data_IF_874568284466
#
_entry.id   IF_874568284466
#
_cell.length_a   1.000
_cell.length_b   1.000
_cell.length_c   1.000
_cell.angle_alpha   90.00
_cell.angle_beta   90.00
_cell.angle_gamma   90.00
#
_symmetry.space_group_name_H-M   'P 1'
#
loop_
_entity.id
_entity.type
_entity.pdbx_description
1 polymer ?
#
# COMPACT_ATOMS: atom_id res chain seq x y z
N UNK A 1 3.65 11.38 -19.08
CA UNK A 1 4.80 11.97 -18.72
C UNK A 1 5.00 11.46 -17.44
N UNK A 2 3.92 11.48 -16.43
CA UNK A 2 4.82 11.34 -14.91
C UNK A 2 5.32 9.57 -14.39
N UNK A 3 4.32 8.94 -15.31
CA UNK A 3 4.55 7.31 -15.33
C UNK A 3 6.06 7.17 -15.70
N UNK A 4 6.21 7.67 -16.83
CA UNK A 4 8.17 7.69 -17.53
C UNK A 4 8.60 7.83 -17.18
N UNK A 5 8.80 9.13 -16.33
CA UNK A 5 9.53 9.35 -15.09
C UNK A 5 9.69 8.88 -13.96
N UNK A 6 8.48 8.28 -13.40
CA UNK A 6 8.53 7.27 -11.81
C UNK A 6 9.36 5.95 -12.92
N UNK A 7 9.14 5.53 -13.88
CA UNK A 7 9.89 4.39 -14.14
C UNK A 7 11.27 4.13 -14.21
N UNK A 8 11.69 5.51 -14.66
CA UNK A 8 13.14 5.82 -14.79
C UNK A 8 13.74 5.90 -13.36
N UNK A 9 13.14 6.04 -12.12
CA UNK A 9 13.59 6.51 -10.88
C UNK A 9 14.22 5.12 -10.63
N UNK A 10 13.37 3.99 -10.87
CA UNK A 10 13.78 2.65 -10.46
C UNK A 10 15.24 2.34 -10.88
N UNK A 11 15.30 2.76 -11.97
CA UNK A 11 16.91 2.09 -13.01
C UNK A 11 18.19 2.74 -12.17
N UNK A 12 17.46 4.11 -11.26
CA UNK A 12 18.70 4.86 -10.71
C UNK A 12 19.36 3.83 -9.79
N UNK A 13 20.65 3.94 -9.85
CA UNK A 13 21.77 3.78 -8.38
C UNK A 13 21.90 4.50 -7.60
N UNK A 14 20.79 4.52 -6.86
CA UNK A 14 20.27 5.70 -5.37
C UNK A 14 21.91 5.74 -4.84
N UNK A 15 22.53 5.06 -4.39
CA UNK A 15 23.68 4.94 -3.50
C UNK A 15 24.66 6.29 -4.77
N UNK A 16 25.04 5.88 -5.80
CA UNK A 16 25.71 6.49 -6.28
C UNK A 16 24.57 8.26 -6.79
N UNK A 17 23.75 8.36 -6.83
CA UNK A 17 22.98 9.68 -6.45
C UNK A 17 23.36 10.43 -5.74
N UNK A 18 22.93 9.43 -4.36
CA UNK A 18 22.93 10.26 -3.31
C UNK A 18 24.59 10.63 -2.64
N UNK A 19 25.56 9.63 -2.88
CA UNK A 19 26.79 10.30 -2.63
C UNK A 19 27.05 11.30 -2.83
N UNK A 20 27.07 11.77 -4.71
CA UNK A 20 26.84 13.24 -5.70
C UNK A 20 25.97 14.21 -4.38
N UNK A 21 25.00 13.86 -3.86
CA UNK A 21 24.20 14.73 -3.18
C UNK A 21 24.91 15.14 -1.90
N UNK A 22 25.46 14.76 -1.29
CA UNK A 22 26.23 14.62 0.17
C UNK A 22 27.67 15.07 -0.25
N UNK A 23 28.23 14.74 -1.32
CA UNK A 23 29.98 15.11 -1.25
C UNK A 23 29.02 16.78 -1.76
N UNK A 24 28.25 17.27 -2.78
CA UNK A 24 27.92 18.79 -2.59
C UNK A 24 27.45 19.60 -1.46
N UNK A 25 26.43 19.00 -0.88
CA UNK A 25 25.80 19.21 0.29
C UNK A 25 26.84 19.75 1.26
N UNK A 26 27.93 18.35 1.50
CA UNK A 26 28.98 18.84 2.60
C UNK A 26 29.93 18.27 2.03
N UNK A 27 30.93 19.05 1.58
CA UNK A 27 32.26 19.18 1.39
C UNK A 27 33.56 18.98 1.80
N UNK A 28 34.19 17.90 2.37
CA UNK A 28 35.16 16.87 3.17
C UNK A 28 34.29 16.55 3.84
N UNK A 29 32.68 15.38 4.01
CA UNK A 29 32.53 14.49 4.62
C UNK A 29 32.90 13.45 4.71
N UNK A 30 34.22 13.32 3.62
CA UNK A 30 34.60 11.74 3.79
C UNK A 30 35.95 12.30 4.54
N UNK A 31 36.51 13.22 5.03
CA UNK A 31 37.78 13.63 5.99
C UNK A 31 36.93 13.04 7.45
N UNK A 32 35.86 13.97 7.59
CA UNK A 32 35.44 14.05 8.78
C UNK A 32 34.60 12.66 9.39
N UNK A 33 34.57 11.75 8.24
CA UNK A 33 34.62 10.45 8.46
C UNK A 33 35.34 9.21 8.29
N UNK A 34 36.71 9.45 8.68
CA UNK A 34 37.70 8.80 8.41
C UNK A 34 37.72 7.74 6.93
N UNK A 35 37.25 8.45 5.84
CA UNK A 35 36.86 7.81 4.43
C UNK A 35 36.09 6.74 4.77
N UNK A 36 34.68 6.30 5.50
CA UNK A 36 34.00 5.65 6.16
C UNK A 36 33.13 5.71 4.90
N UNK A 37 32.51 4.03 4.26
CA UNK A 37 31.22 4.82 3.47
C UNK A 37 30.38 4.87 3.91
N UNK A 38 29.34 5.34 3.88
CA UNK A 38 27.95 6.03 4.03
C UNK A 38 27.17 5.08 3.52
N UNK A 39 26.45 4.48 4.14
CA UNK A 39 25.11 3.32 4.27
C UNK A 39 23.73 4.20 3.86
N UNK A 40 23.55 4.01 2.54
CA UNK A 40 22.52 5.00 2.77
C UNK A 40 21.26 4.11 2.96
N UNK A 41 20.43 4.46 3.58
CA UNK A 41 18.38 3.53 4.06
C UNK A 41 17.66 4.36 3.99
N UNK A 42 16.16 3.48 3.32
CA UNK A 42 15.28 4.26 3.22
C UNK A 42 14.51 3.86 4.55
N UNK A 43 13.94 4.46 5.26
CA UNK A 43 13.54 3.89 6.83
C UNK A 43 11.49 3.75 6.76
N UNK A 44 11.15 4.31 5.66
CA UNK A 44 9.75 4.00 5.57
C UNK A 44 9.66 4.72 3.98
N UNK A 45 8.80 4.08 3.10
CA UNK A 45 8.87 4.03 1.72
C UNK A 45 7.01 3.99 1.10
N UNK A 46 6.90 4.75 0.63
CA UNK A 46 5.38 5.17 0.35
C UNK A 46 5.22 4.85 -1.27
N UNK A 47 4.67 4.13 -2.08
CA UNK A 47 4.17 3.90 -3.23
C UNK A 47 2.45 4.02 -3.79
N UNK A 48 2.64 4.90 -4.02
CA UNK A 48 0.96 5.44 -4.71
C UNK A 48 0.55 4.50 -6.28
N UNK A 49 -0.19 4.37 -6.25
CA UNK A 49 -0.89 3.77 -7.85
C UNK A 49 -2.39 4.84 -7.60
N UNK A 50 -2.49 5.64 -8.82
CA UNK A 50 -3.62 6.59 -8.76
C UNK A 50 -4.48 6.01 -9.84
N UNK A 51 -5.98 6.16 -9.99
CA UNK A 51 -7.01 5.61 -10.32
C UNK A 51 -7.57 7.46 -11.22
N UNK A 52 -7.63 7.51 -12.21
CA UNK A 52 -8.03 9.31 -11.82
C UNK A 52 -9.82 8.65 -12.53
N UNK A 53 -10.86 9.60 -12.54
CA UNK A 53 -12.22 9.60 -12.30
C UNK A 53 -12.34 11.11 -13.54
N UNK A 54 -12.99 11.28 -15.07
CA UNK A 54 -13.66 12.50 -15.35
C UNK A 54 -14.45 13.67 -14.60
N UNK A 55 -15.13 13.05 -13.32
CA UNK A 55 -15.55 14.22 -12.12
C UNK A 55 -15.30 13.54 -11.32
N UNK A 56 -15.34 14.43 -10.43
CA UNK A 56 -15.91 14.08 -8.48
C UNK A 56 -16.55 13.48 -8.16
N UNK A 57 -18.21 13.58 -9.29
CA UNK A 57 -19.18 12.71 -9.00
C UNK A 57 -19.05 11.55 -9.24
N UNK A 58 -18.60 11.10 -10.04
CA UNK A 58 -18.41 9.42 -10.50
C UNK A 58 -17.77 8.66 -9.22
N UNK A 59 -16.60 9.35 -8.45
CA UNK A 59 -16.03 8.90 -7.46
C UNK A 59 -16.62 8.90 -6.35
N UNK A 60 -16.99 9.94 -5.88
CA UNK A 60 -18.39 10.12 -4.91
C UNK A 60 -19.16 9.00 -5.08
N UNK A 61 -19.78 8.79 -5.75
CA UNK A 61 -21.03 8.10 -5.96
C UNK A 61 -20.13 5.97 -5.40
N UNK A 62 -19.48 5.72 -6.26
CA UNK A 62 -18.69 4.40 -5.85
C UNK A 62 -18.03 4.35 -4.71
N UNK A 63 -17.13 5.61 -3.94
CA UNK A 63 -16.43 5.56 -3.06
C UNK A 63 -17.07 4.98 -1.87
N UNK A 64 -18.76 5.36 -1.23
CA UNK A 64 -19.03 5.14 -0.40
C UNK A 64 -19.00 3.61 -0.11
N UNK A 65 -20.15 2.99 -1.05
CA UNK A 65 -20.45 1.84 -0.90
C UNK A 65 -18.83 0.64 -0.93
N UNK A 66 -17.95 1.09 -2.08
CA UNK A 66 -16.61 0.85 -1.90
C UNK A 66 -15.80 0.32 -0.72
N UNK A 67 -15.80 1.80 0.06
CA UNK A 67 -15.15 1.75 1.37
C UNK A 67 -16.14 0.52 2.46
N UNK A 68 -17.68 0.81 2.29
CA UNK A 68 -18.00 0.01 3.64
C UNK A 68 -18.05 -1.22 3.18
N UNK A 69 -18.06 -1.99 1.43
CA UNK A 69 -17.56 -3.09 1.03
C UNK A 69 -16.04 -3.73 1.45
N UNK A 70 -15.38 -2.85 1.21
CA UNK A 70 -13.65 -3.41 2.16
C UNK A 70 -13.36 -3.40 3.58
N UNK A 71 -14.72 -2.83 4.47
CA UNK A 71 -14.15 -2.77 5.80
C UNK A 71 -15.44 -4.19 6.27
N UNK A 72 -16.41 -4.29 5.67
CA UNK A 72 -17.42 -5.34 5.68
C UNK A 72 -17.31 -7.02 5.28
N UNK A 73 -16.27 -6.64 4.21
CA UNK A 73 -16.00 -7.65 3.28
C UNK A 73 -14.67 -8.55 3.57
N UNK A 74 -13.85 -7.83 3.43
CA UNK A 74 -12.25 -8.28 3.71
C UNK A 74 -11.64 -8.50 4.87
N UNK A 75 -11.25 -9.93 4.30
CA UNK A 75 -10.86 -10.71 6.21
C UNK A 75 -9.74 -10.75 6.33
N UNK A 76 -8.90 -10.85 6.84
CA UNK A 76 -7.59 -10.94 7.61
C UNK A 76 -6.83 -11.84 6.45
N UNK A 77 -7.07 -12.91 6.14
CA UNK A 77 -6.89 -13.44 4.76
C UNK A 77 -6.71 -12.41 3.79
N UNK A 78 -7.69 -11.87 3.34
CA UNK A 78 -7.32 -10.79 1.87
C UNK A 78 -5.87 -10.18 2.18
N UNK A 79 -5.82 -9.64 3.89
CA UNK A 79 -5.06 -8.76 3.93
C UNK A 79 -3.84 -9.22 3.77
N UNK A 80 -3.71 -10.89 4.36
CA UNK A 80 -2.26 -11.79 3.91
C UNK A 80 -2.18 -11.64 2.73
N UNK A 81 -2.57 -12.14 2.06
CA UNK A 81 -3.22 -12.34 0.30
C UNK A 81 -2.40 -10.90 0.04
N UNK A 82 -2.64 -9.60 0.10
CA UNK A 82 -2.19 -8.05 -0.51
C UNK A 82 -0.97 -8.29 -0.45
N UNK A 83 -0.29 -8.50 1.12
CA UNK A 83 1.00 -8.47 1.73
C UNK A 83 1.81 -9.78 1.05
N UNK A 84 1.29 -10.40 0.24
CA UNK A 84 2.16 -11.49 -0.16
C UNK A 84 2.52 -12.58 1.06
N UNK A 85 1.45 -12.67 1.96
CA UNK A 85 1.97 -13.39 3.35
C UNK A 85 1.12 -14.75 3.44
N UNK A 86 1.71 -16.03 3.67
CA UNK A 86 0.68 -17.39 4.53
C UNK A 86 0.21 -17.11 5.28
N UNK A 87 -0.86 -17.46 4.99
CA UNK A 87 -1.77 -18.03 6.90
C UNK A 87 -1.20 -17.96 8.14
N UNK A 88 0.03 -18.48 8.00
CA UNK A 88 1.04 -19.02 8.96
C UNK A 88 1.88 -17.82 9.48
N UNK A 89 1.53 -16.90 9.23
CA UNK A 89 2.18 -15.67 9.11
C UNK A 89 1.64 -14.87 11.15
N UNK A 90 2.48 -14.78 11.89
CA UNK A 90 2.74 -14.17 13.14
C UNK A 90 2.24 -13.04 13.55
N UNK A 91 2.29 -11.81 12.57
CA UNK A 91 1.95 -10.27 12.61
C UNK A 91 0.85 -10.00 12.97
N UNK A 92 0.55 -8.84 13.86
CA UNK A 92 -0.30 -8.32 13.79
C UNK A 92 -0.72 -8.09 12.44
N UNK A 93 -2.61 -7.93 12.35
CA UNK A 93 -3.30 -7.74 11.09
C UNK A 93 -4.34 -6.40 12.12
N UNK A 94 -4.52 -5.56 11.44
CA UNK A 94 -5.41 -4.47 11.79
C UNK A 94 -6.50 -4.05 10.56
N UNK A 95 -7.50 -3.24 10.69
CA UNK A 95 -7.81 -2.61 9.84
C UNK A 95 -8.60 -1.54 10.21
N UNK A 96 -8.78 -0.13 9.60
CA UNK A 96 -9.60 0.56 10.27
C UNK A 96 -9.69 2.07 9.02
N UNK A 97 -10.71 2.37 9.51
CA UNK A 97 -11.70 3.67 8.37
C UNK A 97 -11.30 4.88 9.36
N UNK A 98 -11.28 6.14 8.42
CA UNK A 98 -11.14 7.19 8.97
C UNK A 98 -11.93 8.46 7.95
N UNK A 99 -12.66 8.80 8.56
CA UNK A 99 -13.72 10.22 7.68
C UNK A 99 -12.40 11.10 7.84
N UNK A 100 -12.38 12.47 6.95
CA UNK A 100 -11.60 13.35 7.20
C UNK A 100 -12.18 14.47 6.26
N UNK A 101 -11.94 15.63 6.37
CA UNK A 101 -12.36 16.81 5.26
C UNK A 101 -12.13 16.57 3.75
N UNK A 102 -10.86 16.08 3.83
CA UNK A 102 -10.27 15.91 2.60
C UNK A 102 -10.56 14.72 1.70
N UNK A 103 -11.67 13.66 2.55
CA UNK A 103 -11.98 12.53 2.32
C UNK A 103 -11.93 11.30 3.26
N UNK A 104 -12.27 10.42 2.74
CA UNK A 104 -12.34 8.83 3.53
C UNK A 104 -11.46 8.50 3.49
N UNK A 105 -10.77 7.22 4.18
CA UNK A 105 -10.07 6.37 3.94
C UNK A 105 -9.93 4.62 4.76
N UNK A 106 -9.85 4.00 4.38
CA UNK A 106 -9.88 2.38 4.49
C UNK A 106 -8.00 2.39 4.05
N UNK A 107 -7.75 1.32 5.87
CA UNK A 107 -6.01 1.24 5.88
C UNK A 107 -6.21 -0.18 6.12
N UNK A 108 -5.15 -0.92 5.77
CA UNK A 108 -4.94 -2.14 6.44
C UNK A 108 -3.94 -2.22 6.71
N UNK A 109 -3.24 -2.66 7.65
CA UNK A 109 -2.10 -2.70 8.77
C UNK A 109 -1.63 -4.41 8.86
N UNK A 110 -0.71 -5.01 8.51
CA UNK A 110 0.02 -5.81 8.43
C UNK A 110 1.61 -6.08 8.87
N UNK A 111 1.94 -6.47 10.61
CA UNK A 111 3.23 -6.53 10.46
C UNK A 111 4.23 -5.08 10.58
N UNK A 112 3.29 -4.10 10.81
CA UNK A 112 4.20 -2.67 10.76
C UNK A 112 4.35 -2.30 9.62
N UNK A 113 3.62 -3.18 8.24
CA UNK A 113 3.33 -2.13 7.02
C UNK A 113 2.09 -1.64 6.44
N UNK A 114 1.74 -1.13 5.61
CA UNK A 114 0.12 -1.34 5.22
C UNK A 114 0.00 -0.93 4.27
N UNK A 115 -1.22 -0.54 3.46
CA UNK A 115 -2.51 -0.38 2.24
C UNK A 115 -3.19 0.34 2.47
N UNK A 116 -3.92 1.69 2.26
CA UNK A 116 -4.41 2.19 2.21
C UNK A 116 -5.41 2.13 0.79
N UNK A 117 -6.96 2.89 0.53
CA UNK A 117 -7.21 3.49 -0.40
C UNK A 117 -7.86 4.98 0.44
N UNK A 118 -7.68 5.65 -0.69
CA UNK A 118 -8.83 7.29 -0.25
C UNK A 118 -8.89 7.97 -1.32
N UNK A 119 -9.76 8.68 -1.64
CA UNK A 119 -10.77 9.47 -2.57
C UNK A 119 -9.28 11.28 -2.72
N UNK A 120 -8.35 10.56 -3.02
CA UNK A 120 -7.45 11.93 -2.67
C UNK A 120 -8.20 13.02 -4.06
N UNK A 121 -8.33 14.52 -3.33
CA UNK A 121 -8.59 15.60 -3.75
C UNK A 121 -10.42 15.14 -4.98
N UNK A 122 -11.00 14.84 -4.57
CA UNK A 122 -12.23 14.31 -4.85
C UNK A 122 -12.48 13.68 -6.46
N UNK A 123 -11.47 13.41 -6.77
CA UNK A 123 -11.37 12.62 -8.19
C UNK A 123 -10.30 11.72 -8.57
N UNK A 124 -9.21 11.54 -7.58
CA UNK A 124 -8.70 10.40 -8.03
C UNK A 124 -8.78 9.22 -6.82
N UNK A 125 -9.06 7.93 -6.75
CA UNK A 125 -9.06 6.89 -6.04
C UNK A 125 -7.30 6.65 -6.07
N UNK A 126 -6.88 7.12 -4.68
CA UNK A 126 -5.66 6.41 -4.56
C UNK A 126 -5.32 5.28 -3.87
N UNK A 127 -4.35 4.47 -4.33
CA UNK A 127 -3.64 2.98 -3.17
C UNK A 127 -2.76 3.44 -2.94
N UNK A 128 -2.17 3.19 -1.90
CA UNK A 128 -0.81 3.34 -1.49
C UNK A 128 -0.45 2.34 -0.54
N UNK A 129 0.98 1.95 -0.44
CA UNK A 129 1.66 1.02 0.18
C UNK A 129 2.37 1.58 1.02
N UNK A 130 2.69 1.71 1.91
CA UNK A 130 3.44 1.48 3.02
C UNK A 130 4.44 0.68 3.54
N UNK A 131 6.00 0.67 3.04
CA UNK A 131 6.23 -0.60 4.11
C UNK A 131 7.62 0.19 5.04
N UNK A 132 7.28 -0.55 5.94
CA UNK A 132 8.79 -0.02 7.17
C UNK A 132 9.42 -1.51 7.64
N UNK A 133 8.75 -2.44 7.49
CA UNK A 133 9.32 -3.69 7.90
C UNK A 133 9.85 -4.56 6.65
N UNK A 134 11.08 -4.14 5.70
CA UNK A 134 11.48 -4.48 4.36
C UNK A 134 11.72 -6.00 4.64
N UNK A 135 12.59 -6.36 5.78
CA UNK A 135 12.92 -7.95 6.11
C UNK A 135 11.72 -9.00 5.98
N UNK A 136 10.48 -8.59 5.67
CA UNK A 136 9.24 -9.55 6.01
C UNK A 136 9.22 -9.83 4.21
N UNK A 137 9.89 -9.22 3.69
CA UNK A 137 9.73 -9.58 2.08
C UNK A 137 11.60 -9.94 1.42
N UNK A 138 11.34 -10.65 0.46
CA UNK A 138 12.76 -11.01 -0.29
C UNK A 138 12.91 -10.78 -1.68
N UNK A 139 14.56 -10.66 -1.77
CA UNK A 139 14.91 -10.04 -2.72
C UNK A 139 15.82 -10.95 -3.33
N UNK A 140 15.74 -11.32 -4.41
CA UNK A 140 16.87 -12.50 -5.78
C UNK A 140 18.61 -11.64 -5.73
N UNK A 141 19.03 -12.02 -4.31
CA UNK A 141 20.31 -11.28 -4.83
C UNK A 141 21.61 -11.65 -3.78
N UNK A 142 23.27 -11.52 -3.94
CA UNK A 142 24.02 -12.26 -3.71
C UNK A 142 24.45 -11.86 -2.35
N UNK A 143 25.05 -11.87 -1.75
CA UNK A 143 25.54 -11.47 -0.20
C UNK A 143 26.03 -10.49 -0.01
N UNK A 144 25.62 -9.47 1.12
CA UNK A 144 26.54 -8.13 1.56
C UNK A 144 28.18 -8.82 1.62
N UNK A 145 28.73 -7.42 1.08
CA UNK A 145 30.25 -7.91 0.95
C UNK A 145 31.13 -8.84 0.06
N UNK A 146 29.53 -9.54 -0.71
CA UNK A 146 30.31 -10.52 -1.71
C UNK A 146 29.26 -10.30 -3.16
N UNK A 147 29.78 -9.82 -3.70
CA UNK A 147 28.64 -9.31 -5.01
C UNK A 147 29.09 -9.93 -5.97
N UNK A 148 30.37 -11.18 -6.17
CA UNK A 148 30.36 -11.97 -6.90
C UNK A 148 30.20 -13.75 -6.43
N UNK A 149 29.95 -13.28 -5.43
CA UNK A 149 29.21 -14.99 -4.68
C UNK A 149 27.65 -15.18 -5.30
N UNK A 150 27.52 -16.17 -5.09
CA UNK A 150 25.30 -17.12 -5.01
C UNK A 150 24.67 -16.18 -4.77
N UNK A 151 23.73 -16.21 -5.69
CA UNK A 151 22.21 -15.30 -5.65
C UNK A 151 21.48 -16.16 -4.69
N UNK A 152 20.69 -15.85 -4.12
CA UNK A 152 19.95 -16.36 -3.23
C UNK A 152 18.90 -15.54 -2.94
N UNK A 153 17.41 -15.92 -2.60
CA UNK A 153 16.45 -15.28 -1.89
C UNK A 153 16.83 -14.92 -0.70
N UNK A 154 17.08 -13.45 0.00
CA UNK A 154 17.39 -13.35 1.06
C UNK A 154 16.28 -12.15 1.34
N UNK A 155 16.27 -11.86 2.61
CA UNK A 155 15.39 -10.61 3.41
C UNK A 155 15.90 -9.28 2.80
N UNK A 156 14.49 -8.87 2.00
CA UNK A 156 14.76 -6.75 2.02
C UNK A 156 15.45 -6.20 2.61
N UNK A 157 16.71 -5.52 2.13
CA UNK A 157 16.82 -4.74 3.79
C UNK A 157 16.14 -3.20 3.25
N UNK A 158 17.01 -2.87 4.02
CA UNK A 158 16.05 -1.14 4.53
C UNK A 158 17.56 0.12 3.40
N UNK A 159 18.12 -0.92 3.06
CA UNK A 159 19.15 -0.04 2.68
C UNK A 159 18.46 0.17 0.59
N UNK A 160 18.77 2.21 -0.04
CA UNK A 160 18.46 2.20 -0.99
C UNK A 160 19.08 1.06 -2.45
N UNK A 161 19.90 0.25 -2.39
CA UNK A 161 20.19 -1.12 -3.47
C UNK A 161 19.03 -1.58 -3.51
N UNK A 162 18.41 -1.90 -2.77
CA UNK A 162 16.94 -2.44 -3.10
C UNK A 162 15.50 -1.80 -2.96
N UNK A 163 15.71 -0.25 -3.18
CA UNK A 163 14.25 0.11 -3.62
C UNK A 163 13.87 -0.17 -4.79
N UNK A 164 14.72 -0.62 -5.61
CA UNK A 164 13.55 -0.96 -7.27
C UNK A 164 12.94 -2.70 -6.97
N UNK A 165 13.21 -2.89 -5.73
CA UNK A 165 12.46 -4.47 -5.77
C UNK A 165 11.43 -4.50 -4.70
N UNK A 166 11.79 -2.87 -4.07
CA UNK A 166 10.68 -2.91 -2.86
C UNK A 166 9.99 -1.81 -3.36
N UNK A 167 10.35 -1.05 -4.88
CA UNK A 167 8.94 -0.26 -5.73
C UNK A 167 7.86 -1.60 -6.23
N UNK A 168 8.51 -2.91 -6.94
CA UNK A 168 7.87 -3.72 -7.49
C UNK A 168 6.97 -4.14 -6.43
N UNK A 169 7.74 -5.28 -5.18
CA UNK A 169 6.72 -5.29 -4.12
C UNK A 169 5.46 -4.71 -3.47
N UNK A 170 5.85 -3.32 -3.24
CA UNK A 170 4.57 -2.13 -3.07
C UNK A 170 3.67 -2.09 -4.68
N UNK A 171 3.94 -2.27 -5.50
CA UNK A 171 3.21 -2.14 -6.83
C UNK A 171 2.39 -3.29 -6.86
N UNK A 172 2.38 -4.47 -7.03
CA UNK A 172 1.73 -5.73 -6.64
C UNK A 172 1.07 -5.92 -5.17
N UNK A 173 1.47 -5.32 -4.69
CA UNK A 173 0.74 -4.83 -3.06
C UNK A 173 -0.45 -4.13 -3.67
N UNK A 174 -0.51 -2.68 -4.09
CA UNK A 174 -1.59 -2.13 -4.66
C UNK A 174 -2.11 -2.96 -5.96
N UNK A 175 -2.03 -3.19 -6.46
CA UNK A 175 -2.59 -4.30 -7.97
C UNK A 175 -3.18 -5.05 -7.40
N UNK A 176 -3.03 -5.82 -5.93
CA UNK A 176 -3.79 -7.03 -5.85
C UNK A 176 -5.00 -6.90 -4.34
N UNK A 177 -4.55 -5.18 -3.71
CA UNK A 177 -5.93 -4.63 -3.03
C UNK A 177 -6.70 -3.93 -4.35
N UNK A 178 -5.90 -3.46 -5.39
CA UNK A 178 -7.45 -2.72 -6.16
C UNK A 178 -7.87 -3.96 -7.00
N UNK A 179 -7.38 -5.28 -7.34
CA UNK A 179 -8.32 -6.35 -7.92
C UNK A 179 -9.62 -6.01 -6.76
N UNK A 180 -9.06 -6.74 -5.63
CA UNK A 180 -10.05 -7.03 -4.44
C UNK A 180 -10.95 -6.04 -4.22
N UNK A 181 -10.59 -4.76 -4.58
CA UNK A 181 -11.59 -3.69 -4.44
C UNK A 181 -12.57 -3.66 -5.38
N UNK A 182 -11.81 -3.75 -6.76
CA UNK A 182 -12.60 -4.34 -8.05
C UNK A 182 -13.67 -4.74 -7.95
N UNK A 183 -13.65 -6.04 -6.77
CA UNK A 183 -14.33 -7.57 -7.26
C UNK A 183 -15.68 -7.09 -6.08
N UNK A 184 -15.48 -5.95 -5.29
CA UNK A 184 -16.29 -5.99 -4.52
C UNK A 184 -17.86 -5.67 -4.86
N UNK A 185 -18.82 -6.69 -5.26
CA UNK A 185 -20.43 -5.91 -5.50
C UNK A 185 -20.69 -5.14 -4.46
N UNK A 186 -20.96 -3.85 -4.77
CA UNK A 186 -21.36 -2.70 -4.94
C UNK A 186 -22.92 -2.38 -4.98
N UNK A 187 -22.93 -3.31 -6.42
CA UNK A 187 -24.57 -3.08 -6.73
C UNK A 187 -25.52 -2.87 -5.82
N UNK A 188 -25.78 -3.38 -5.03
CA UNK A 188 -26.96 -3.49 -3.95
C UNK A 188 -27.19 -2.75 -2.90
N UNK A 189 -27.39 -1.71 -3.03
CA UNK A 189 -27.74 -1.02 -0.97
C UNK A 189 -27.84 -1.95 -0.03
N UNK A 190 -27.04 -2.39 1.25
CA UNK A 190 -27.42 -3.29 2.56
C UNK A 190 -29.11 -2.74 3.20
N UNK A 191 -29.12 -1.31 3.10
CA UNK A 191 -30.76 -0.38 2.96
C UNK A 191 -31.54 -1.68 2.22
N UNK A 192 -31.52 -1.66 0.71
CA UNK A 192 -32.66 -2.39 -0.15
C UNK A 192 -32.28 -3.79 0.45
N UNK A 193 -31.21 -4.46 0.88
CA UNK A 193 -31.29 -6.27 1.40
C UNK A 193 -31.79 -6.11 2.97
N UNK A 194 -31.89 -5.41 3.51
CA UNK A 194 -32.13 -5.51 5.07
C UNK A 194 -33.43 -4.79 5.37
N UNK A 195 -34.31 -4.58 4.38
CA UNK A 195 -35.79 -2.99 3.80
C UNK A 195 -36.77 -4.70 4.36
N UNK A 196 -36.85 -5.75 3.73
CA UNK A 196 -37.80 -6.52 3.59
C UNK A 196 -37.74 -7.27 5.44
N UNK A 197 -36.86 -7.11 5.82
CA UNK A 197 -36.63 -7.82 6.85
C UNK A 197 -36.87 -6.48 8.33
N UNK A 198 -36.74 -5.19 7.82
CA UNK A 198 -37.10 -4.45 8.91
C UNK A 198 -38.06 -3.20 8.26
N UNK A 199 -38.64 -4.17 7.66
CA UNK A 199 -40.20 -3.72 7.40
C UNK A 199 -41.03 -4.36 8.63
N UNK A 200 -42.06 -3.59 9.22
CA UNK A 200 -42.77 -4.15 10.07
C UNK A 200 -43.94 -5.00 9.21
N UNK A 201 -44.14 -6.23 10.17
CA UNK A 201 -45.36 -7.29 9.51
C UNK A 201 -46.71 -6.74 10.34
N UNK A 202 -47.41 -7.06 9.15
CA UNK A 202 -49.00 -7.21 9.78
C UNK A 202 -49.68 -8.46 10.11
N UNK A 203 -49.89 -8.79 11.07
CA UNK A 203 -50.60 -10.22 11.19
C UNK A 203 -52.05 -10.19 11.89
N UNK A 204 -53.19 -10.45 11.42
CA UNK A 204 -54.62 -10.27 11.85
C UNK A 204 -54.83 -9.06 12.51
N UNK A 205 -54.44 -7.87 11.51
CA UNK A 205 -54.47 -6.63 11.82
C UNK A 205 -53.25 -5.88 12.73
N UNK A 206 -52.78 -6.77 13.71
CA UNK A 206 -51.38 -6.19 14.63
C UNK A 206 -50.52 -6.05 13.74
N UNK A 207 -49.61 -4.50 13.59
CA UNK A 207 -48.42 -4.32 13.60
C UNK A 207 -47.17 -5.31 14.63
N UNK A 208 -46.29 -6.32 14.06
CA UNK A 208 -45.46 -6.67 14.46
C UNK A 208 -44.10 -5.90 14.10
N UNK A 209 -42.85 -5.61 15.03
CA UNK A 209 -41.89 -5.27 14.51
C UNK A 209 -40.66 -6.44 14.90
#
# INVERSE_FOLDING_TARGET
AAQKLVNQTHRKNWIRVLDRILARLCPGYRKRLDNIHVYWTAFQTEWATDISFDCTASLRSLYRPLIRGAMTTLSCDDILRFMNKRRSFQGEVDSNFRKNPEGVRVKHYLGGNSVKAYDKAGSVLRIETTINQPKQFRVFRAKQGDPQGEKAWRPLRKSVADLKRRAEVSGQINDRYGEALGSLDTSTQLGELVAPICRPIRRNGTRYR
#
